data_IF_196810084515
#
_entry.id   IF_196810084515
#
_cell.length_a   1.000
_cell.length_b   1.000
_cell.length_c   1.000
_cell.angle_alpha   90.00
_cell.angle_beta   90.00
_cell.angle_gamma   90.00
#
_symmetry.space_group_name_H-M   'P 1'
#
loop_
_entity.id
_entity.type
_entity.pdbx_description
1 polymer ?
#
# COMPACT_ATOMS: atom_id res chain seq x y z
N UNK A 1 7.32 -0.26 -15.54
CA UNK A 1 7.26 -0.84 -16.16
C UNK A 1 8.20 -2.42 -16.38
N UNK A 2 7.91 -3.22 -16.36
CA UNK A 2 8.65 -4.62 -16.24
C UNK A 2 8.72 -4.85 -17.68
N UNK A 3 10.27 -4.88 -18.61
CA UNK A 3 10.91 -4.89 -19.37
C UNK A 3 11.64 -5.92 -19.46
N UNK A 4 11.04 -7.14 -18.55
CA UNK A 4 12.00 -8.26 -18.71
C UNK A 4 11.25 -9.62 -18.78
N UNK A 5 11.60 -11.02 -19.86
CA UNK A 5 11.37 -11.81 -20.04
C UNK A 5 11.91 -13.22 -19.41
N UNK A 6 11.63 -13.31 -18.49
CA UNK A 6 11.87 -14.73 -17.97
C UNK A 6 12.80 -15.59 -19.18
N UNK A 7 13.92 -16.45 -18.84
CA UNK A 7 14.57 -17.27 -19.46
C UNK A 7 14.86 -18.75 -18.50
N UNK A 8 14.83 -19.88 -19.76
CA UNK A 8 14.98 -21.29 -18.61
C UNK A 8 16.65 -20.86 -17.77
N UNK A 9 16.67 -21.32 -16.94
CA UNK A 9 17.83 -20.56 -15.84
C UNK A 9 17.47 -20.13 -15.02
N UNK A 10 16.65 -18.80 -14.98
CA UNK A 10 16.43 -17.73 -14.06
C UNK A 10 16.61 -18.18 -12.63
N UNK A 11 15.75 -19.12 -12.82
CA UNK A 11 15.30 -20.18 -11.19
C UNK A 11 14.33 -19.06 -10.59
N UNK A 12 13.58 -18.73 -11.41
CA UNK A 12 12.34 -17.29 -11.22
C UNK A 12 11.08 -18.50 -10.77
N UNK A 13 11.02 -18.67 -9.57
CA UNK A 13 9.62 -19.71 -8.67
C UNK A 13 8.35 -19.17 -8.54
N UNK A 14 8.82 -17.76 -8.94
CA UNK A 14 7.58 -17.28 -7.99
C UNK A 14 6.93 -16.10 -9.44
N UNK A 15 5.92 -16.29 -9.77
CA UNK A 15 5.44 -15.54 -11.42
C UNK A 15 4.29 -14.18 -10.76
N UNK A 16 3.61 -14.19 -9.56
CA UNK A 16 2.77 -13.35 -9.07
C UNK A 16 3.11 -12.85 -8.22
N UNK A 17 2.72 -10.91 -7.78
CA UNK A 17 2.63 -10.26 -6.83
C UNK A 17 2.07 -10.98 -5.53
N UNK A 18 2.83 -11.46 -4.15
CA UNK A 18 2.52 -11.86 -2.98
C UNK A 18 1.76 -10.62 -2.59
N UNK A 19 0.75 -11.05 -1.70
CA UNK A 19 -0.10 -10.06 -0.59
C UNK A 19 1.14 -9.27 0.21
N UNK A 20 1.44 -7.84 0.21
CA UNK A 20 2.31 -7.50 0.92
C UNK A 20 2.00 -6.62 2.01
N UNK A 21 3.02 -5.84 3.07
CA UNK A 21 2.41 -5.10 4.19
C UNK A 21 1.22 -4.01 3.80
N UNK A 22 1.17 -2.93 2.66
CA UNK A 22 0.27 -2.70 2.25
C UNK A 22 -1.34 -3.41 1.58
N UNK A 23 -1.13 -4.43 1.01
CA UNK A 23 -2.29 -5.00 0.72
C UNK A 23 -3.38 -4.90 1.82
N UNK A 24 -2.22 -5.84 3.01
CA UNK A 24 -3.06 -5.99 4.22
C UNK A 24 -3.37 -4.65 5.00
N UNK A 25 -3.18 -3.81 5.30
CA UNK A 25 -3.28 -3.12 5.71
C UNK A 25 -4.45 -2.72 4.74
N UNK A 26 -4.55 -2.15 3.66
CA UNK A 26 -5.34 -1.53 2.68
C UNK A 26 -6.70 -2.50 2.81
N UNK A 27 -6.86 -3.77 3.11
CA UNK A 27 -7.80 -4.87 3.37
C UNK A 27 -8.40 -4.27 4.85
N UNK A 28 -7.63 -4.37 5.85
CA UNK A 28 -7.35 -4.49 7.12
C UNK A 28 -8.80 -2.81 7.35
N UNK A 29 -8.30 -1.36 6.67
CA UNK A 29 -8.64 -0.61 7.08
C UNK A 29 -10.05 -0.05 5.97
N UNK A 30 -10.18 -0.64 4.59
CA UNK A 30 -11.07 -0.32 3.60
C UNK A 30 -12.21 -1.94 3.84
N UNK A 31 -11.98 -2.81 4.48
CA UNK A 31 -13.13 -3.91 4.37
C UNK A 31 -12.95 -4.61 5.46
N UNK A 32 -12.43 -4.70 6.69
CA UNK A 32 -12.59 -5.21 8.21
C UNK A 32 -14.03 -4.74 9.13
N UNK A 33 -15.31 -5.13 9.00
CA UNK A 33 -16.38 -4.81 10.01
C UNK A 33 -15.17 -4.93 11.33
N UNK A 34 -15.97 -4.23 11.74
CA UNK A 34 -15.70 -3.93 13.64
C UNK A 34 -17.17 -4.12 14.38
N UNK A 35 -17.93 -4.71 13.79
CA UNK A 35 -18.93 -4.76 14.82
C UNK A 35 -20.02 -3.58 15.23
N UNK A 36 -19.55 -2.57 14.89
CA UNK A 36 -20.02 -1.29 14.84
C UNK A 36 -21.33 -1.25 13.85
N UNK A 37 -22.44 -0.10 14.08
CA UNK A 37 -23.62 -0.23 13.03
C UNK A 37 -23.31 0.96 12.45
N UNK A 38 -22.79 2.40 13.13
CA UNK A 38 -22.39 3.49 12.69
C UNK A 38 -20.96 4.13 11.98
N UNK A 39 -20.36 4.75 11.33
CA UNK A 39 -19.20 5.42 10.46
C UNK A 39 -18.75 5.93 12.06
N UNK A 40 -19.22 6.62 12.65
CA UNK A 40 -18.86 7.25 14.05
C UNK A 40 -18.33 6.62 14.83
N UNK A 41 -18.68 5.24 15.27
CA UNK A 41 -18.17 4.62 16.35
C UNK A 41 -17.65 3.63 15.59
N UNK A 42 -17.01 3.67 14.61
CA UNK A 42 -15.67 3.31 14.06
C UNK A 42 -14.53 4.23 13.54
N UNK A 43 -14.77 5.33 13.58
CA UNK A 43 -14.15 6.50 13.80
C UNK A 43 -12.69 6.14 14.81
N UNK A 44 -12.86 5.97 15.92
CA UNK A 44 -11.97 6.04 16.64
C UNK A 44 -10.73 4.96 16.74
N UNK A 45 -11.45 3.71 16.31
CA UNK A 45 -11.08 2.49 15.92
C UNK A 45 -9.99 2.78 14.92
N UNK A 46 -10.40 3.22 14.12
CA UNK A 46 -9.89 3.17 12.87
C UNK A 46 -8.97 4.29 12.87
N UNK A 47 -8.80 5.77 13.53
CA UNK A 47 -7.83 6.33 13.64
C UNK A 47 -6.73 5.36 15.12
N UNK A 48 -7.41 4.94 15.78
CA UNK A 48 -6.23 4.43 16.60
C UNK A 48 -4.93 3.54 15.77
N UNK A 49 -5.91 2.51 14.38
CA UNK A 49 -5.31 1.90 13.47
C UNK A 49 -4.04 2.35 12.88
N UNK A 50 -5.07 3.32 12.38
CA UNK A 50 -3.86 4.60 10.96
C UNK A 50 -2.84 5.07 12.16
N UNK A 51 -2.72 5.45 13.34
CA UNK A 51 -1.93 6.27 14.04
C UNK A 51 -0.24 4.69 14.27
N UNK A 52 -0.86 3.55 14.41
CA UNK A 52 -0.25 2.59 14.21
C UNK A 52 0.94 2.05 12.82
N UNK A 53 0.37 2.79 12.23
CA UNK A 53 0.65 2.28 10.84
C UNK A 53 1.14 3.79 10.17
N UNK A 54 2.44 4.06 10.62
CA UNK A 54 3.08 5.26 10.43
C UNK A 54 4.04 5.27 9.81
N UNK A 55 4.70 3.94 9.12
CA UNK A 55 5.68 3.91 8.19
C UNK A 55 5.81 4.05 7.07
N UNK A 56 6.84 4.83 6.32
CA UNK A 56 6.68 4.47 4.90
C UNK A 56 6.22 3.78 4.28
N UNK A 57 6.16 2.30 4.43
CA UNK A 57 5.42 0.79 3.56
C UNK A 57 4.24 0.92 3.69
N UNK A 58 3.41 2.09 4.47
CA UNK A 58 1.76 2.22 4.71
C UNK A 58 1.71 3.71 3.77
N UNK A 59 2.20 3.99 3.32
CA UNK A 59 2.26 5.72 2.76
C UNK A 59 1.99 4.80 1.29
N UNK A 60 0.96 5.09 0.59
CA UNK A 60 0.53 4.86 -0.60
C UNK A 60 0.15 6.51 -1.59
N UNK A 61 0.85 6.92 -2.39
CA UNK A 61 -0.10 8.43 -3.27
C UNK A 61 0.56 7.78 -4.44
N UNK A 62 -0.46 8.30 -5.26
CA UNK A 62 -0.82 7.49 -6.85
C UNK A 62 0.58 8.39 -7.43
N UNK A 63 1.42 8.13 -7.89
CA UNK A 63 2.63 8.48 -8.21
C UNK A 63 2.40 9.69 -9.24
N UNK A 64 2.59 11.10 -8.95
CA UNK A 64 2.36 12.32 -9.05
C UNK A 64 3.20 12.33 -10.29
N UNK A 65 2.53 13.33 -11.35
CA UNK A 65 3.72 13.97 -12.36
C UNK A 65 4.39 15.08 -11.43
N UNK A 66 6.01 14.88 -11.94
CA UNK A 66 7.00 14.92 -11.35
C UNK A 66 6.65 16.41 -11.22
N UNK A 67 6.34 16.93 -12.49
CA UNK A 67 6.43 18.57 -12.50
C UNK A 67 5.09 19.31 -11.66
N UNK A 68 3.88 18.51 -11.49
CA UNK A 68 2.71 19.20 -10.47
C UNK A 68 2.43 18.04 -9.42
N UNK A 69 3.83 17.61 -8.79
CA UNK A 69 4.17 16.96 -7.20
C UNK A 69 3.27 17.53 -5.99
N UNK A 70 2.74 17.78 -5.67
CA UNK A 70 1.99 17.94 -4.62
C UNK A 70 2.48 17.67 -3.32
N UNK A 71 2.79 16.47 -3.00
CA UNK A 71 3.43 15.74 -2.03
C UNK A 71 5.19 14.82 -2.27
N UNK A 72 6.05 15.99 -2.29
CA UNK A 72 7.11 15.00 -2.78
C UNK A 72 8.16 13.39 -2.51
N UNK A 73 6.69 13.05 -1.17
CA UNK A 73 6.57 12.10 -1.27
C UNK A 73 6.07 11.14 -1.97
N UNK A 74 5.01 10.95 -3.44
CA UNK A 74 4.25 10.56 -4.00
C UNK A 74 5.09 10.54 -5.65
N UNK A 75 6.85 9.64 -5.27
CA UNK A 75 7.67 10.02 -6.56
C UNK A 75 7.52 8.54 -7.02
N UNK A 76 7.17 8.51 -8.57
CA UNK A 76 7.30 7.30 -9.25
C UNK A 76 8.06 6.15 -8.99
N UNK A 77 8.72 6.47 -8.21
CA UNK A 77 10.30 5.28 -8.10
C UNK A 77 10.75 5.68 -6.16
N UNK A 78 10.01 5.83 -5.06
CA UNK A 78 10.00 5.53 -4.22
C UNK A 78 9.10 4.07 -4.49
N UNK A 79 10.21 2.96 -4.54
CA UNK A 79 10.09 1.98 -3.70
C UNK A 79 10.07 2.08 -2.34
N UNK A 80 9.19 1.57 -1.90
CA UNK A 80 9.70 1.97 -0.37
C UNK A 80 10.90 1.27 0.63
N UNK A 81 11.51 1.02 -0.38
CA UNK A 81 13.24 0.25 0.35
C UNK A 81 13.96 1.53 0.60
#
# INVERSE_FOLDING_TARGET
RFNYIAQPGDGVKVLSPHIGPYDMFAIEYGYRWYGKNTPEEEKDILFDFLSKHTDRLYKYSEAQDVRDAVDPRAQNEDLGD
#
